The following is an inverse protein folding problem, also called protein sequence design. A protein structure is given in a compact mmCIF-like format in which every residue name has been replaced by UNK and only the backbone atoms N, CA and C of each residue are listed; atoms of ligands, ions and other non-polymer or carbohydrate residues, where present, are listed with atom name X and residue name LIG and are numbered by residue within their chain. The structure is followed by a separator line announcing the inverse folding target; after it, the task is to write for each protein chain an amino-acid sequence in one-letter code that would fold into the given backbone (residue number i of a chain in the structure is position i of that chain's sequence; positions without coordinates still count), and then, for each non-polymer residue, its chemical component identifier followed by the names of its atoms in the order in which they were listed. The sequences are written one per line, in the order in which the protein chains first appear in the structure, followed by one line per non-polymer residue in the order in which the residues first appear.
data_IF_876016603118
#
_entry.id   IF_876016603118
#
_cell.length_a   1.000
_cell.length_b   1.000
_cell.length_c   1.000
_cell.angle_alpha   90.00
_cell.angle_beta   90.00
_cell.angle_gamma   90.00
#
_symmetry.space_group_name_H-M   'P 1'
#
loop_
_entity.id
_entity.type
_entity.pdbx_description
1 polymer ?
#
# COMPACT_ATOMS: atom_id res chain seq x y z
N UNK A 1 -3.44 -28.76 -12.43
CA UNK A 1 -3.32 -27.35 -11.80
C UNK A 1 -2.17 -26.84 -11.32
N UNK A 2 -1.60 -25.56 -10.97
CA UNK A 2 -0.62 -25.15 -9.86
C UNK A 2 -1.84 -24.53 -9.05
N UNK A 3 -1.80 -24.62 -7.66
CA UNK A 3 -2.36 -23.32 -7.10
C UNK A 3 -1.66 -22.10 -6.89
N UNK A 4 -2.67 -21.17 -6.20
CA UNK A 4 -1.87 -20.12 -6.38
C UNK A 4 -0.23 -19.80 -5.52
N UNK A 5 -0.44 -20.79 -4.07
CA UNK A 5 0.79 -21.19 -3.20
C UNK A 5 1.79 -21.78 -4.43
N UNK A 6 1.74 -22.54 -5.27
CA UNK A 6 2.77 -22.87 -5.72
C UNK A 6 3.15 -21.49 -7.07
N UNK A 7 2.74 -20.83 -7.51
CA UNK A 7 3.18 -20.04 -8.37
C UNK A 7 4.55 -18.92 -8.27
N UNK A 8 5.09 -19.73 -9.01
CA UNK A 8 6.17 -18.55 -9.80
C UNK A 8 6.23 -17.30 -10.01
N UNK A 9 7.23 -16.61 -10.40
CA UNK A 9 6.97 -15.19 -11.11
C UNK A 9 6.38 -15.42 -12.00
N UNK A 10 7.02 -16.53 -12.89
CA UNK A 10 6.37 -16.34 -14.32
C UNK A 10 5.25 -16.51 -14.12
N UNK A 11 4.41 -17.61 -13.60
CA UNK A 11 2.85 -17.49 -13.59
C UNK A 11 2.39 -16.44 -13.07
N UNK A 12 2.77 -15.57 -11.95
CA UNK A 12 2.24 -14.39 -12.08
C UNK A 12 2.25 -12.78 -12.95
N UNK A 13 3.34 -13.00 -13.73
CA UNK A 13 3.94 -12.30 -14.95
C UNK A 13 2.83 -12.48 -15.92
N UNK A 14 2.51 -13.93 -15.81
CA UNK A 14 1.16 -14.33 -17.05
C UNK A 14 -0.10 -13.97 -16.65
N UNK A 15 -0.87 -14.22 -15.47
CA UNK A 15 -1.79 -13.58 -14.56
C UNK A 15 -2.34 -12.34 -14.70
N UNK A 16 -1.18 -11.44 -14.92
CA UNK A 16 -0.89 -9.82 -14.57
C UNK A 16 -0.63 -9.75 -16.29
N UNK A 17 -0.57 -10.23 -17.14
CA UNK A 17 -0.41 -10.14 -18.74
C UNK A 17 0.43 -9.13 -18.61
N UNK A 18 1.82 -9.19 -18.00
CA UNK A 18 2.99 -8.09 -17.82
C UNK A 18 4.10 -9.04 -18.07
N UNK A 19 4.93 -7.81 -19.16
CA UNK A 19 6.41 -8.62 -19.24
C UNK A 19 7.30 -8.58 -18.05
N UNK A 20 8.33 -8.74 -17.61
CA UNK A 20 9.52 -7.85 -16.76
C UNK A 20 9.68 -6.26 -17.05
N UNK A 21 9.52 -6.46 -18.45
CA UNK A 21 10.28 -4.76 -18.60
C UNK A 21 8.90 -3.40 -18.71
N UNK A 22 7.86 -4.40 -17.76
CA UNK A 22 6.70 -3.47 -17.77
C UNK A 22 6.15 -3.04 -15.98
N UNK A 23 6.98 -4.32 -15.66
CA UNK A 23 6.77 -4.47 -14.08
C UNK A 23 7.30 -3.44 -13.04
N UNK A 24 6.42 -3.04 -12.33
CA UNK A 24 6.71 -1.80 -11.65
C UNK A 24 8.07 -1.87 -10.46
N UNK A 25 9.14 -0.91 -10.42
CA UNK A 25 10.00 -0.36 -9.78
C UNK A 25 9.74 -0.73 -8.10
N UNK A 26 8.44 0.21 -8.23
CA UNK A 26 7.34 0.39 -6.72
C UNK A 26 5.72 0.58 -7.08
N UNK A 27 5.18 0.23 -5.73
CA UNK A 27 4.16 0.06 -5.87
C UNK A 27 3.16 0.69 -4.97
N UNK A 28 2.25 1.72 -5.09
CA UNK A 28 1.58 2.48 -4.09
C UNK A 28 0.73 1.79 -3.91
N UNK A 29 -0.10 1.53 -2.85
CA UNK A 29 -1.29 1.13 -2.66
C UNK A 29 -2.23 2.39 -1.76
N UNK A 30 -3.35 2.81 -1.79
CA UNK A 30 -4.13 3.58 -1.62
C UNK A 30 -5.56 2.97 -1.23
N UNK A 31 -5.98 3.33 -0.50
CA UNK A 31 -7.48 2.94 0.05
C UNK A 31 -7.93 4.47 0.25
N UNK A 32 -9.35 4.31 -0.81
CA UNK A 32 -10.05 5.95 -1.05
C UNK A 32 -11.92 5.38 -1.85
N UNK A 33 -12.64 5.89 -1.17
CA UNK A 33 -13.80 5.28 -1.51
C UNK A 33 -13.89 6.36 -3.15
N UNK A 34 -13.75 7.10 -3.40
CA UNK A 34 -13.81 8.12 -5.15
C UNK A 34 -12.89 6.83 -6.11
N UNK A 35 -13.27 5.57 -6.13
CA UNK A 35 -12.30 5.29 -7.15
C UNK A 35 -12.02 5.52 -8.43
N UNK A 36 -12.83 6.33 -9.10
CA UNK A 36 -12.62 6.21 -10.29
C UNK A 36 -11.93 7.56 -10.45
N UNK A 37 -12.05 8.76 -9.68
CA UNK A 37 -11.35 9.66 -9.21
C UNK A 37 -9.85 9.51 -8.83
N UNK A 38 -9.33 8.90 -8.45
CA UNK A 38 -8.49 8.56 -7.68
C UNK A 38 -7.30 7.71 -8.88
N UNK A 39 -8.18 6.82 -9.28
CA UNK A 39 -7.60 6.28 -10.56
C UNK A 39 -6.86 7.30 -11.65
N UNK A 40 -8.62 8.02 -11.89
CA UNK A 40 -7.94 9.18 -13.17
C UNK A 40 -6.69 9.83 -12.39
N UNK A 41 -6.59 10.46 -11.30
CA UNK A 41 -5.58 10.69 -11.23
C UNK A 41 -4.36 10.40 -11.09
N UNK A 42 -4.04 9.18 -10.88
CA UNK A 42 -3.12 8.19 -10.78
C UNK A 42 -2.89 8.35 -11.98
N UNK A 43 -3.65 7.80 -13.24
CA UNK A 43 -3.46 7.99 -14.40
C UNK A 43 -2.77 9.32 -15.04
N UNK A 44 -3.25 10.53 -14.59
CA UNK A 44 -2.73 11.83 -14.80
C UNK A 44 -1.14 12.14 -14.26
N UNK A 45 -0.80 11.56 -13.54
CA UNK A 45 0.37 11.79 -12.38
C UNK A 45 1.76 10.65 -13.23
N UNK A 46 1.09 9.28 -13.46
CA UNK A 46 2.13 8.33 -14.04
C UNK A 46 2.40 8.55 -15.28
N UNK A 47 1.85 9.55 -15.98
CA UNK A 47 1.81 9.99 -17.62
C UNK A 47 2.47 8.84 -18.92
N UNK A 48 1.81 8.94 -19.69
CA UNK A 48 2.03 8.37 -20.99
C UNK A 48 2.37 6.64 -20.94
N UNK A 49 1.54 6.05 -21.63
CA UNK A 49 1.66 3.85 -21.86
C UNK A 49 1.16 3.93 -20.94
N UNK A 50 0.04 4.38 -20.23
CA UNK A 50 -0.74 4.41 -18.67
C UNK A 50 -1.08 2.69 -19.34
N UNK A 51 -0.72 1.31 -18.46
CA UNK A 51 -1.37 0.08 -18.25
C UNK A 51 -2.15 -0.37 -17.11
N UNK A 52 -3.14 -0.44 -17.46
CA UNK A 52 -4.06 -1.48 -16.53
C UNK A 52 -4.30 -2.37 -16.44
N UNK A 53 -3.40 -3.72 -15.94
CA UNK A 53 -3.53 -4.74 -15.87
C UNK A 53 -5.17 -5.42 -15.24
N UNK A 54 -5.54 -4.89 -14.14
CA UNK A 54 -6.72 -4.65 -13.52
C UNK A 54 -7.30 -3.55 -13.38
N UNK A 55 -8.89 -4.18 -13.18
CA UNK A 55 -9.65 -2.88 -12.78
C UNK A 55 -9.35 -1.87 -11.70
N UNK A 56 -8.86 -1.92 -10.94
CA UNK A 56 -7.82 -1.35 -9.62
C UNK A 56 -6.82 -0.98 -9.74
N UNK A 57 -6.20 -1.07 -10.89
CA UNK A 57 -4.75 -0.65 -10.95
C UNK A 57 -4.32 -0.37 -11.95
N UNK A 58 -3.31 0.61 -11.91
CA UNK A 58 -2.66 1.71 -13.27
C UNK A 58 -1.03 1.09 -13.08
N UNK A 59 -0.70 1.30 -14.18
CA UNK A 59 0.73 1.32 -14.06
C UNK A 59 1.57 2.31 -15.11
N UNK A 60 2.35 2.96 -14.68
CA UNK A 60 2.95 4.04 -15.63
C UNK A 60 4.30 4.85 -15.58
N UNK A 61 4.99 5.58 -15.87
CA UNK A 61 6.03 6.07 -15.66
C UNK A 61 5.66 7.25 -14.78
N UNK A 62 7.03 7.21 -13.80
CA UNK A 62 7.48 9.05 -12.77
C UNK A 62 8.78 8.81 -12.69
N UNK A 63 9.56 10.00 -13.39
CA UNK A 63 10.66 9.73 -13.11
C UNK A 63 11.78 8.91 -14.20
N UNK A 64 11.31 8.32 -15.18
CA UNK A 64 11.54 7.06 -16.29
C UNK A 64 12.01 5.83 -15.51
N UNK A 65 10.58 5.83 -14.02
CA UNK A 65 10.57 4.38 -13.73
C UNK A 65 9.40 3.91 -13.74
N UNK A 66 9.15 2.68 -13.60
CA UNK A 66 7.77 2.49 -13.60
C UNK A 66 7.37 1.90 -12.73
N UNK A 67 6.17 2.25 -11.76
CA UNK A 67 5.61 2.73 -10.68
C UNK A 67 3.85 2.28 -11.06
N UNK A 68 3.46 1.33 -10.71
CA UNK A 68 2.21 0.81 -10.30
C UNK A 68 1.44 1.99 -9.24
N UNK A 69 0.34 1.34 -9.21
CA UNK A 69 -0.71 2.53 -7.98
C UNK A 69 -2.05 1.02 -8.03
N UNK A 70 -2.41 1.06 -6.92
CA UNK A 70 -4.06 0.34 -6.89
C UNK A 70 -4.78 0.65 -5.80
N UNK A 71 -5.94 1.22 -5.98
CA UNK A 71 -6.78 1.50 -5.03
C UNK A 71 -7.07 0.18 -4.97
N UNK A 72 -7.34 0.47 -2.64
CA UNK A 72 -7.14 -0.59 -3.09
C UNK A 72 -8.75 -0.42 -1.46
N UNK A 73 -9.27 -1.43 -1.07
CA UNK A 73 -10.24 -0.98 0.27
C UNK A 73 -10.52 -3.00 0.97
N UNK A 74 -9.64 -2.52 2.43
CA UNK A 74 -9.60 -3.26 3.38
C UNK A 74 -8.39 -4.13 2.78
N UNK A 75 -8.04 -5.15 3.96
CA UNK A 75 -6.46 -5.83 3.71
C UNK A 75 -6.68 -7.21 3.03
N UNK A 76 -7.75 -7.69 2.69
CA UNK A 76 -7.98 -8.49 1.59
C UNK A 76 -7.60 -8.19 0.28
N UNK A 77 -8.33 -6.88 0.10
CA UNK A 77 -7.86 -6.44 -1.75
C UNK A 77 -6.10 -6.11 -1.41
N UNK A 78 -5.68 -4.87 -0.50
CA UNK A 78 -3.89 -4.67 -0.30
C UNK A 78 -3.69 -6.18 -0.09
N UNK A 79 -3.79 -6.91 0.17
CA UNK A 79 -2.85 -8.10 0.19
C UNK A 79 -2.43 -9.37 -1.07
N UNK A 80 -4.18 -9.22 -1.44
CA UNK A 80 -3.81 -9.51 -2.79
C UNK A 80 -2.75 -9.42 -3.90
N UNK A 81 -2.88 -7.35 -4.28
CA UNK A 81 -2.31 -7.19 -4.51
C UNK A 81 -0.39 -7.28 -4.53
N UNK A 82 -0.47 -6.79 -3.38
CA UNK A 82 0.99 -6.71 -2.77
C UNK A 82 0.96 -8.27 -3.09
N UNK A 83 0.97 -9.26 -3.02
CA UNK A 83 1.08 -10.98 -2.74
C UNK A 83 0.85 -10.80 -4.77
N UNK A 84 0.59 -10.80 -5.38
CA UNK A 84 0.76 -10.82 -7.02
C UNK A 84 1.88 -9.99 -7.43
N UNK A 85 2.15 -9.04 -7.14
CA UNK A 85 3.65 -7.91 -7.80
C UNK A 85 3.99 -8.21 -6.90
N UNK A 86 4.50 -8.81 -5.50
CA UNK A 86 5.54 -9.38 -4.68
C UNK A 86 6.22 -10.48 -5.75
N UNK A 87 5.42 -11.46 -5.89
CA UNK A 87 5.65 -12.72 -6.25
C UNK A 87 5.79 -12.78 -8.04
N UNK A 88 5.46 -11.66 -8.42
CA UNK A 88 6.34 -11.39 -9.63
C UNK A 88 7.92 -10.65 -9.87
N UNK A 89 7.92 -10.38 -8.85
CA UNK A 89 8.92 -9.52 -8.75
C UNK A 89 9.26 -7.83 -8.27
N UNK A 90 8.23 -7.36 -8.41
CA UNK A 90 8.61 -5.91 -7.41
C UNK A 90 8.79 -6.14 -5.84
N UNK A 91 9.70 -5.14 -5.08
CA UNK A 91 10.08 -5.30 -4.11
C UNK A 91 9.94 -4.16 -3.25
N UNK A 92 9.09 -2.76 -3.82
CA UNK A 92 9.11 -1.33 -2.99
C UNK A 92 7.82 -1.25 -2.96
N UNK A 93 7.22 -1.34 -1.87
CA UNK A 93 5.26 -0.92 -1.80
C UNK A 93 5.44 -0.36 -0.55
N UNK A 94 4.73 0.58 -0.63
CA UNK A 94 4.10 2.03 0.18
C UNK A 94 3.16 2.21 0.08
N UNK A 95 2.70 1.92 1.17
CA UNK A 95 0.57 1.97 1.52
C UNK A 95 0.78 3.47 2.31
N UNK A 96 -0.45 4.39 1.23
CA UNK A 96 -0.94 5.62 1.48
C UNK A 96 -2.16 5.64 2.11
N UNK A 97 -3.17 6.48 2.69
CA UNK A 97 -4.69 6.00 2.77
C UNK A 97 -5.08 7.67 4.06
N UNK A 98 -6.16 7.17 4.62
CA UNK A 98 -6.23 8.38 5.26
C UNK A 98 -6.48 7.28 6.87
N UNK A 99 -6.65 7.91 7.93
CA UNK A 99 -6.25 7.31 9.29
C UNK A 99 -7.49 8.13 10.35
N UNK A 100 -7.91 7.31 11.10
CA UNK A 100 -8.48 7.89 12.26
C UNK A 100 -7.52 8.33 13.79
N UNK A 101 -7.59 9.43 14.13
CA UNK A 101 -6.27 9.60 15.07
C UNK A 101 -7.02 9.37 16.06
N UNK A 102 -6.15 8.56 16.96
CA UNK A 102 -6.57 7.78 18.18
C UNK A 102 -5.49 9.10 19.43
N UNK A 103 -5.05 9.69 19.07
CA UNK A 103 -4.20 10.65 20.37
C UNK A 103 -5.05 12.16 20.42
N UNK A 104 -4.83 12.54 21.42
CA UNK A 104 -5.25 14.21 21.39
C UNK A 104 -4.47 15.02 21.32
N UNK A 105 -2.91 14.33 20.61
CA UNK A 105 -2.50 15.41 19.94
C UNK A 105 -2.40 15.40 18.40
N UNK A 106 -3.05 14.61 17.51
CA UNK A 106 -3.08 14.45 16.51
C UNK A 106 -4.61 15.55 16.23
N UNK A 107 -3.91 16.44 14.76
CA UNK A 107 -4.84 17.33 13.90
C UNK A 107 -5.24 16.78 12.81
N UNK A 108 -6.93 17.31 12.28
CA UNK A 108 -7.33 17.51 11.33
C UNK A 108 -5.76 17.85 9.93
N UNK A 109 -5.52 17.00 9.57
CA UNK A 109 -4.44 17.51 8.50
C UNK A 109 -2.91 17.14 8.62
N UNK A 110 -2.98 16.26 9.92
CA UNK A 110 -1.49 15.86 10.34
C UNK A 110 -0.84 15.01 8.43
N UNK A 111 0.18 14.71 9.12
CA UNK A 111 0.67 13.47 8.18
C UNK A 111 1.44 12.36 9.07
N UNK A 112 1.18 11.60 9.50
CA UNK A 112 1.47 10.02 9.79
C UNK A 112 2.54 9.82 9.13
N UNK A 113 3.61 9.80 10.02
CA UNK A 113 4.59 8.48 8.82
C UNK A 113 4.08 7.46 10.02
N UNK A 114 4.14 6.53 9.55
CA UNK A 114 4.03 4.97 9.57
C UNK A 114 5.13 4.21 10.16
N UNK A 115 5.61 3.84 11.22
CA UNK A 115 6.81 3.24 11.45
C UNK A 115 6.47 1.98 12.42
N UNK A 116 5.40 1.37 12.24
CA UNK A 116 4.53 -0.07 12.48
C UNK A 116 3.34 -0.29 12.57
N UNK A 117 2.52 -1.45 12.48
CA UNK A 117 1.47 -1.72 12.07
C UNK A 117 0.82 -2.73 13.59
N UNK A 118 -0.25 -2.24 14.26
CA UNK A 118 -0.34 -3.63 15.08
C UNK A 118 -1.71 -4.53 13.84
N UNK A 119 -1.42 -5.73 14.06
CA UNK A 119 -2.05 -6.50 13.61
C UNK A 119 -3.28 -7.01 13.84
N UNK A 120 -4.52 -6.71 13.41
CA UNK A 120 -5.68 -6.72 13.98
C UNK A 120 -6.80 -7.01 13.31
N UNK A 121 -6.36 -7.10 12.12
CA UNK A 121 -7.19 -7.28 10.82
C UNK A 121 -7.03 -8.82 10.52
N UNK A 122 -8.16 -9.50 9.65
CA UNK A 122 -8.49 -10.86 9.53
C UNK A 122 -7.31 -11.97 8.44
N UNK A 123 -6.34 -10.76 7.76
CA UNK A 123 -5.61 -11.67 6.77
C UNK A 123 -4.09 -11.59 7.38
N UNK A 124 -3.59 -10.83 7.81
CA UNK A 124 -1.71 -10.15 7.68
C UNK A 124 -1.51 -11.96 8.94
N UNK A 125 -2.53 -12.64 9.77
CA UNK A 125 -2.22 -13.44 10.32
C UNK A 125 -1.69 -14.91 9.87
N UNK A 126 -1.85 -14.76 8.50
CA UNK A 126 -1.75 -15.90 7.70
C UNK A 126 -0.61 -15.69 6.50
N UNK A 127 -0.13 -14.46 7.13
CA UNK A 127 1.03 -14.55 6.39
C UNK A 127 2.34 -14.31 7.36
N UNK A 128 1.70 -13.98 8.48
CA UNK A 128 2.98 -14.00 9.53
C UNK A 128 2.23 -14.20 11.17
N UNK A 129 1.81 -15.56 11.26
CA UNK A 129 1.20 -16.43 11.62
C UNK A 129 1.52 -16.12 13.69
N UNK A 130 2.85 -15.68 13.87
CA UNK A 130 3.35 -15.75 15.25
C UNK A 130 3.55 -13.91 15.49
N UNK A 131 3.31 -13.23 14.26
CA UNK A 131 3.42 -11.94 14.54
C UNK A 131 2.09 -10.86 15.42
N UNK A 132 1.95 -9.86 16.22
CA UNK A 132 1.25 -9.05 16.44
C UNK A 132 1.46 -7.76 15.98
N UNK A 133 2.91 -7.48 15.64
CA UNK A 133 3.29 -5.93 15.32
C UNK A 133 4.01 -6.41 13.79
N UNK A 134 4.29 -5.41 12.89
CA UNK A 134 4.99 -5.08 11.88
C UNK A 134 5.43 -4.34 11.62
N UNK A 135 7.16 -3.91 11.16
CA UNK A 135 7.96 -3.00 11.36
C UNK A 135 7.55 -2.35 9.71
N UNK A 136 7.57 -1.17 9.62
CA UNK A 136 8.16 -0.73 8.27
C UNK A 136 9.58 -0.65 8.33
N UNK A 137 9.27 -0.36 6.83
CA UNK A 137 10.95 -0.19 6.68
C UNK A 137 11.61 0.79 6.95
N UNK A 138 12.86 0.81 7.96
CA UNK A 138 13.63 1.73 8.49
C UNK A 138 14.04 3.49 7.37
N UNK A 139 14.15 2.70 6.79
CA UNK A 139 14.92 3.52 5.51
C UNK A 139 14.11 4.73 4.94
N UNK A 140 12.87 3.59 4.01
CA UNK A 140 11.54 4.58 4.10
C UNK A 140 11.52 5.27 4.51
N UNK A 141 10.67 5.29 6.05
CA UNK A 141 10.51 5.83 7.19
C UNK A 141 11.14 7.15 7.64
N UNK A 142 12.61 7.18 7.72
CA UNK A 142 13.77 8.27 7.34
C UNK A 142 13.61 8.83 6.16
N UNK A 143 13.35 8.48 5.14
CA UNK A 143 13.15 9.26 4.05
C UNK A 143 12.08 9.82 3.74
N UNK A 144 10.93 9.50 4.36
CA UNK A 144 9.92 10.38 4.29
C UNK A 144 9.56 11.58 5.49
N UNK A 145 10.52 11.33 6.60
CA UNK A 145 10.45 12.04 7.40
C UNK A 145 11.72 13.02 7.15
N UNK A 146 12.30 12.66 6.54
CA UNK A 146 13.39 13.77 5.84
C UNK A 146 12.82 14.91 4.47
N UNK A 147 11.93 14.14 4.28
CA UNK A 147 11.28 14.79 3.14
C UNK A 147 9.94 16.12 3.56
N UNK A 148 9.27 15.32 4.14
CA UNK A 148 8.69 16.21 5.27
C UNK A 148 8.76 17.42 5.91
N UNK A 149 10.20 17.10 6.44
CA UNK A 149 11.33 18.42 6.80
C UNK A 149 11.90 19.39 5.89
N UNK A 150 12.26 18.63 4.77
CA UNK A 150 13.05 19.77 3.74
C UNK A 150 11.53 20.35 3.30
N UNK A 151 10.25 20.12 3.50
CA UNK A 151 9.05 20.61 2.85
C UNK A 151 8.44 21.49 3.62
N UNK A 152 8.65 21.50 4.85
CA UNK A 152 7.85 22.10 5.74
C UNK A 152 6.80 21.63 6.13
N UNK A 153 6.59 20.42 5.87
CA UNK A 153 5.21 19.68 6.45
C UNK A 153 5.53 19.10 7.79
N UNK A 154 4.15 19.18 8.59
CA UNK A 154 4.23 18.94 9.85
C UNK A 154 3.73 17.21 9.76
N UNK A 155 4.28 16.78 10.29
CA UNK A 155 4.31 15.27 10.81
C UNK A 155 4.67 14.72 11.69
N UNK A 156 3.67 13.76 12.35
CA UNK A 156 3.98 12.53 13.42
C UNK A 156 4.83 11.29 13.08
N UNK A 157 5.59 10.73 13.57
CA UNK A 157 5.85 9.28 13.80
C UNK A 157 5.25 8.78 14.81
N UNK A 158 4.42 7.29 13.96
CA UNK A 158 4.02 5.82 15.14
C UNK A 158 3.62 5.41 14.44
N UNK A 159 2.89 4.41 15.42
CA UNK A 159 1.81 3.11 15.22
C UNK A 159 0.54 3.70 14.75
N UNK A 160 0.28 2.32 13.30
CA UNK A 160 -1.42 1.80 13.42
C UNK A 160 -1.70 0.79 13.94
N UNK A 161 -2.81 1.14 14.37
CA UNK A 161 -3.65 -0.76 14.19
C UNK A 161 -4.54 -0.60 12.78
N UNK A 162 -4.16 -2.10 12.31
CA UNK A 162 -4.83 -2.78 11.02
C UNK A 162 -6.24 -3.47 11.87
N UNK A 163 -7.54 -3.03 11.72
CA UNK A 163 -8.12 -3.48 11.84
C UNK A 163 -9.26 -4.17 10.98
N UNK A 164 -10.22 -4.98 11.15
CA UNK A 164 -11.04 -5.64 10.07
C UNK A 164 -12.56 -5.18 10.20
N UNK A 165 -12.71 -4.57 11.46
CA UNK A 165 -14.11 -4.39 11.75
C UNK A 165 -14.57 -3.04 12.35
N UNK A 166 -14.01 -1.95 11.56
CA UNK A 166 -14.13 -0.23 12.12
C UNK A 166 -15.47 -0.27 12.76
N UNK A 167 -16.21 -1.02 12.27
CA UNK A 167 -17.80 -0.13 13.11
C UNK A 167 -18.37 -0.91 14.46
N UNK A 168 -17.49 -1.84 14.67
CA UNK A 168 -17.43 -1.66 16.47
C UNK A 168 -16.46 -1.52 17.07
N UNK A 169 -16.14 -0.23 16.49
CA UNK A 169 -14.42 0.64 17.78
C UNK A 169 -15.53 1.56 18.66
N UNK A 170 -14.88 1.04 19.84
CA UNK A 170 -15.15 1.52 20.92
C UNK A 170 -13.80 2.13 21.82
N UNK A 171 -14.45 3.10 23.07
CA UNK A 171 -13.61 3.72 23.51
C UNK A 171 -12.37 2.72 24.12
N UNK A 172 -12.66 1.76 24.62
CA UNK A 172 -12.56 0.65 25.32
C UNK A 172 -10.89 -0.03 24.61
N UNK A 173 -11.52 -0.19 23.29
CA UNK A 173 -10.71 -1.07 22.15
C UNK A 173 -9.29 0.46 21.89
N UNK A 174 -9.71 1.77 21.88
CA UNK A 174 -8.54 2.35 21.56
C UNK A 174 -7.79 2.87 22.94
#
# INVERSE_FOLDING_TARGET
MKLYGDFEKKDWLNVLKLSEKELPNAFIIHGEWEFQDNINLWKEILSTDVHTPKWNTVIGKFNNRNIGFANVYGSPMASNIVHQFAGSGTDLFIQTGYFGGLSSTIQYGDILIVSAAKMQDGVSHWYLPEQTLVEADKELVEAACRYCEQKGYKYIKGHVVSMGAMLIETHDMV
#
